data_IF_912793352981
#
_entry.id   IF_912793352981
#
_cell.length_a   1.000
_cell.length_b   1.000
_cell.length_c   1.000
_cell.angle_alpha   90.00
_cell.angle_beta   90.00
_cell.angle_gamma   90.00
#
_symmetry.space_group_name_H-M   'P 1'
#
loop_
_entity.id
_entity.type
_entity.pdbx_description
1 polymer ?
#
# COMPACT_ATOMS: atom_id res chain seq x y z
N UNK A 1 9.79 -24.94 0.76
CA UNK A 1 9.48 -23.32 0.92
C UNK A 1 10.00 -23.00 2.21
N UNK A 2 10.96 -23.68 3.34
CA UNK A 2 11.52 -23.98 4.41
C UNK A 2 10.01 -22.92 5.33
N UNK A 3 10.25 -22.27 6.07
CA UNK A 3 9.13 -21.91 7.14
C UNK A 3 8.19 -20.79 6.37
N UNK A 4 8.21 -20.69 5.22
CA UNK A 4 7.19 -19.78 4.37
C UNK A 4 5.88 -19.97 4.72
N UNK A 5 5.11 -21.19 4.54
CA UNK A 5 3.66 -21.79 4.29
C UNK A 5 3.19 -21.65 5.93
N UNK A 6 3.95 -22.26 6.82
CA UNK A 6 3.71 -22.11 8.48
C UNK A 6 3.65 -20.75 8.91
N UNK A 7 4.79 -19.78 8.40
CA UNK A 7 4.68 -18.08 8.85
C UNK A 7 3.49 -17.43 8.03
N UNK A 8 2.85 -18.05 6.96
CA UNK A 8 1.77 -17.14 6.28
C UNK A 8 0.91 -17.77 6.63
N UNK A 9 0.59 -19.06 7.56
CA UNK A 9 -0.70 -19.52 8.38
C UNK A 9 -0.62 -18.95 9.41
N UNK A 10 0.38 -18.96 10.14
CA UNK A 10 0.77 -17.75 11.54
C UNK A 10 0.04 -16.48 11.37
N UNK A 11 0.22 -15.82 10.65
CA UNK A 11 0.06 -14.68 10.16
C UNK A 11 -0.89 -14.08 9.69
N UNK A 12 -1.83 -15.04 9.16
CA UNK A 12 -3.29 -15.02 8.63
C UNK A 12 -2.90 -14.18 6.68
N UNK A 13 -1.79 -15.02 6.25
CA UNK A 13 -1.28 -14.45 5.31
C UNK A 13 -2.22 -14.91 3.49
N UNK A 14 -2.78 -14.95 2.89
CA UNK A 14 -3.42 -16.21 2.36
C UNK A 14 -2.36 -15.90 1.02
N UNK A 15 -1.87 -16.77 0.40
CA UNK A 15 -0.98 -17.14 -0.44
C UNK A 15 -1.93 -16.15 -2.29
N UNK A 16 -2.98 -16.28 -2.35
CA UNK A 16 -3.70 -15.82 -3.27
C UNK A 16 -2.85 -14.05 -3.48
N UNK A 17 -2.60 -13.39 -2.15
CA UNK A 17 -1.88 -12.20 -2.25
C UNK A 17 -0.67 -12.40 -3.05
N UNK A 18 -0.25 -13.40 -3.36
CA UNK A 18 1.61 -13.53 -4.31
C UNK A 18 1.70 -12.74 -5.50
N UNK A 19 2.53 -11.89 -5.67
CA UNK A 19 2.79 -10.74 -6.08
C UNK A 19 4.43 -11.38 -6.31
N UNK A 20 5.05 -11.16 -7.42
CA UNK A 20 6.51 -11.66 -7.98
C UNK A 20 7.26 -10.31 -8.43
N UNK A 21 8.45 -9.86 -8.34
CA UNK A 21 9.58 -8.82 -8.46
C UNK A 21 10.75 -9.72 -8.83
N UNK A 22 11.02 -8.98 -10.30
CA UNK A 22 12.16 -9.75 -10.90
C UNK A 22 13.39 -8.91 -10.68
N UNK A 23 13.01 -7.53 -10.07
CA UNK A 23 13.69 -6.82 -10.25
C UNK A 23 14.98 -6.68 -9.23
N UNK A 24 16.36 -6.50 -9.52
CA UNK A 24 17.27 -6.43 -8.16
C UNK A 24 17.10 -5.17 -7.28
N UNK A 25 15.84 -4.84 -7.00
CA UNK A 25 15.99 -3.98 -5.73
C UNK A 25 15.53 -4.41 -4.02
N UNK A 26 15.98 -5.15 -4.07
CA UNK A 26 15.78 -5.79 -2.75
C UNK A 26 17.48 -6.18 -1.94
N UNK A 27 17.13 -6.53 -0.65
CA UNK A 27 18.36 -6.56 0.19
C UNK A 27 18.89 -7.73 -0.26
N UNK A 28 17.97 -8.93 -0.79
CA UNK A 28 18.60 -10.00 -1.34
C UNK A 28 18.79 -10.17 -2.77
N UNK A 29 18.89 -9.01 -3.41
CA UNK A 29 19.24 -8.63 -4.93
C UNK A 29 20.10 -9.49 -5.55
N UNK A 30 21.40 -10.29 -5.10
CA UNK A 30 22.63 -11.23 -5.84
C UNK A 30 21.53 -12.78 -6.10
N UNK A 31 20.59 -12.84 -5.45
CA UNK A 31 19.56 -14.38 -5.26
C UNK A 31 18.30 -13.51 -6.30
N UNK A 32 18.06 -12.80 -6.85
CA UNK A 32 17.16 -12.53 -7.86
C UNK A 32 17.39 -11.90 -9.10
N UNK A 33 16.55 -12.72 -10.11
CA UNK A 33 16.64 -12.18 -11.23
C UNK A 33 15.37 -12.50 -12.45
N UNK A 34 15.16 -12.16 -13.08
CA UNK A 34 14.19 -12.35 -14.04
C UNK A 34 13.50 -13.80 -14.11
N UNK A 35 14.72 -15.19 -14.41
CA UNK A 35 14.12 -16.30 -13.69
C UNK A 35 13.84 -16.80 -12.27
N UNK A 36 13.95 -16.16 -11.80
CA UNK A 36 14.16 -16.25 -9.80
C UNK A 36 13.61 -14.98 -8.98
N UNK A 37 12.34 -14.50 -9.87
CA UNK A 37 11.77 -13.33 -8.73
C UNK A 37 11.37 -13.84 -7.62
N UNK A 38 11.60 -12.28 -6.25
CA UNK A 38 10.95 -12.47 -5.14
C UNK A 38 9.70 -12.46 -5.32
N UNK A 39 8.91 -13.26 -4.24
CA UNK A 39 7.62 -13.15 -3.96
C UNK A 39 7.68 -12.74 -2.94
N UNK A 40 6.34 -11.51 -2.79
CA UNK A 40 5.74 -10.81 -2.13
C UNK A 40 4.42 -11.15 -0.87
N UNK A 41 4.09 -11.34 -0.17
CA UNK A 41 2.67 -11.88 0.40
C UNK A 41 2.46 -11.04 1.38
N UNK A 42 0.94 -10.42 1.32
CA UNK A 42 0.71 -9.38 2.25
C UNK A 42 -0.48 -9.36 3.16
N UNK A 43 -0.95 -9.76 3.69
CA UNK A 43 -2.18 -8.75 4.71
C UNK A 43 -2.25 -7.26 4.94
N UNK A 44 -3.26 -7.07 5.69
CA UNK A 44 -3.32 -5.53 5.89
C UNK A 44 -2.29 -4.93 6.34
N UNK A 45 -1.72 -5.50 7.72
CA UNK A 45 -0.50 -4.83 7.63
C UNK A 45 0.89 -5.34 7.70
N UNK A 46 0.71 -6.69 7.53
CA UNK A 46 2.39 -7.09 7.59
C UNK A 46 2.38 -7.96 5.73
N UNK A 47 3.76 -7.75 5.67
CA UNK A 47 4.28 -7.95 4.57
C UNK A 47 5.58 -9.04 4.54
N UNK A 48 5.38 -10.18 3.31
CA UNK A 48 6.53 -11.15 3.53
C UNK A 48 7.43 -11.63 1.72
N UNK A 49 8.78 -10.96 2.28
CA UNK A 49 9.47 -11.08 0.76
C UNK A 49 10.17 -12.57 0.75
N UNK A 50 9.78 -13.58 0.26
CA UNK A 50 10.63 -14.47 -0.24
C UNK A 50 11.66 -14.92 -1.37
N UNK A 51 12.50 -14.95 -1.00
CA UNK A 51 13.34 -15.17 -1.76
C UNK A 51 14.22 -16.62 -2.37
N UNK A 52 13.91 -17.32 -3.65
CA UNK A 52 14.40 -18.56 -3.57
C UNK A 52 15.85 -19.04 -3.13
N UNK A 53 16.28 -19.76 -2.13
CA UNK A 53 17.58 -19.90 -1.89
C UNK A 53 17.37 -19.27 -1.01
N UNK A 54 16.96 -18.16 -0.65
CA UNK A 54 17.25 -16.78 0.72
C UNK A 54 17.81 -17.91 1.49
N UNK A 55 18.56 -16.35 2.25
CA UNK A 55 19.08 -16.86 3.59
C UNK A 55 18.21 -16.73 4.44
N UNK A 56 17.40 -15.42 4.26
CA UNK A 56 16.32 -15.39 5.09
C UNK A 56 14.71 -15.12 4.20
N UNK A 57 13.70 -15.34 5.01
CA UNK A 57 12.81 -14.66 4.78
C UNK A 57 12.32 -12.98 5.61
N UNK A 58 12.26 -12.01 4.60
CA UNK A 58 12.19 -10.75 4.85
C UNK A 58 10.67 -10.56 5.57
N UNK A 59 10.52 -9.81 6.77
CA UNK A 59 9.15 -9.26 6.87
C UNK A 59 9.06 -7.80 7.23
N UNK A 60 8.08 -7.14 6.71
CA UNK A 60 7.74 -6.09 7.52
C UNK A 60 6.43 -5.62 7.84
N UNK A 61 6.75 -4.65 8.72
CA UNK A 61 4.80 -4.66 9.29
C UNK A 61 4.21 -3.13 9.40
N UNK A 62 3.43 -2.71 9.61
CA UNK A 62 2.84 -0.93 10.03
C UNK A 62 2.35 -1.37 11.00
N UNK A 63 3.70 -0.44 12.25
CA UNK A 63 3.59 -0.67 13.74
C UNK A 63 2.44 0.91 13.84
N UNK A 64 1.69 1.25 14.33
CA UNK A 64 0.90 2.10 14.74
C UNK A 64 1.76 3.53 15.75
N UNK A 65 2.71 2.65 15.95
CA UNK A 65 3.81 4.28 16.69
C UNK A 65 4.59 3.95 16.23
N UNK A 66 5.85 3.25 15.38
CA UNK A 66 6.98 3.36 14.67
C UNK A 66 6.95 3.33 13.16
N UNK A 67 5.44 2.94 12.42
CA UNK A 67 5.37 3.03 11.32
C UNK A 67 5.79 1.88 10.43
N UNK A 68 6.53 1.64 9.30
CA UNK A 68 7.18 0.37 8.59
C UNK A 68 8.64 -0.25 9.94
N UNK A 69 7.93 -1.37 9.92
CA UNK A 69 9.42 -1.94 10.98
C UNK A 69 9.85 -3.14 10.36
N UNK A 70 10.93 -3.86 9.95
CA UNK A 70 11.33 -4.69 9.43
C UNK A 70 12.09 -5.78 10.07
N UNK A 71 12.43 -6.79 10.03
CA UNK A 71 13.08 -8.17 10.41
C UNK A 71 13.29 -8.85 9.31
N UNK A 72 13.69 -9.99 9.84
CA UNK A 72 14.40 -11.08 8.86
C UNK A 72 14.17 -12.41 10.14
N UNK A 73 13.72 -13.47 9.24
CA UNK A 73 13.75 -14.55 9.58
C UNK A 73 14.95 -16.04 9.20
N UNK A 74 15.87 -15.84 9.84
CA UNK A 74 17.23 -17.27 9.07
C UNK A 74 16.10 -18.16 8.37
N UNK A 75 16.56 -19.37 7.64
CA UNK A 75 15.50 -20.19 7.04
C UNK A 75 16.84 -21.47 7.33
N UNK A 76 17.10 -21.63 8.17
CA UNK A 76 18.13 -22.47 8.60
C UNK A 76 17.27 -23.23 10.16
N UNK A 77 17.04 -24.65 10.09
CA UNK A 77 16.62 -25.85 10.31
C UNK A 77 17.29 -25.41 12.53
N UNK A 78 15.86 -24.95 12.86
CA UNK A 78 16.53 -24.87 14.62
C UNK A 78 15.29 -25.15 14.99
N UNK A 79 15.99 -25.44 16.71
CA UNK A 79 14.58 -25.50 17.64
C UNK A 79 14.05 -25.09 17.92
N UNK A 80 14.56 -23.42 18.20
CA UNK A 80 14.11 -22.37 18.04
C UNK A 80 14.30 -21.11 16.89
N UNK A 81 12.91 -20.65 16.49
CA UNK A 81 13.08 -19.47 15.46
C UNK A 81 12.90 -18.23 16.08
N UNK A 82 14.11 -17.27 15.68
CA UNK A 82 14.04 -15.49 16.34
C UNK A 82 14.22 -14.83 15.51
N UNK A 83 12.51 -13.97 15.44
CA UNK A 83 13.10 -13.04 14.52
C UNK A 83 14.09 -11.72 14.93
N UNK A 84 14.89 -11.29 13.73
CA UNK A 84 15.75 -10.37 13.84
C UNK A 84 15.29 -9.15 13.89
N UNK A 85 14.65 -8.10 13.82
CA UNK A 85 14.91 -6.69 13.76
C UNK A 85 15.66 -5.87 13.62
N UNK A 86 15.75 -5.09 11.57
CA UNK A 86 16.89 -4.70 11.06
C UNK A 86 16.92 -2.98 12.14
N UNK A 87 18.04 -2.84 11.90
CA UNK A 87 18.99 -1.69 13.02
C UNK A 87 19.05 -0.69 11.65
N UNK A 88 18.79 -0.65 10.55
CA UNK A 88 18.88 0.38 9.45
C UNK A 88 19.01 0.37 8.20
N UNK A 89 19.77 -1.08 7.64
CA UNK A 89 19.84 -1.62 6.36
C UNK A 89 18.44 -0.88 5.53
N UNK A 90 17.56 -1.49 5.94
CA UNK A 90 15.73 -1.45 5.23
C UNK A 90 15.67 0.07 5.68
N UNK A 91 16.00 0.94 6.25
CA UNK A 91 15.59 2.16 6.71
C UNK A 91 16.26 3.12 5.72
N UNK A 92 17.08 2.44 5.00
CA UNK A 92 18.03 3.66 4.11
C UNK A 92 17.12 3.81 2.69
N UNK A 93 16.40 2.91 2.49
CA UNK A 93 15.67 2.74 1.52
C UNK A 93 13.70 2.82 1.66
N UNK A 94 13.59 2.76 3.21
CA UNK A 94 12.14 2.75 3.54
C UNK A 94 12.34 3.73 4.69
N UNK A 95 13.20 4.53 4.61
CA UNK A 95 12.83 5.86 5.42
C UNK A 95 13.38 7.54 4.75
N UNK A 96 12.31 7.30 3.57
CA UNK A 96 13.03 8.30 2.32
C UNK A 96 12.25 9.14 1.22
N UNK A 97 12.58 10.41 1.05
CA UNK A 97 11.13 10.65 -0.06
C UNK A 97 10.28 10.11 -0.49
N UNK A 98 10.34 8.95 -0.91
CA UNK A 98 9.23 8.18 -1.66
C UNK A 98 8.45 7.15 -0.34
N UNK A 99 8.88 7.34 0.80
CA UNK A 99 8.10 6.94 1.91
C UNK A 99 7.36 8.34 2.35
N UNK A 100 7.67 9.58 1.98
CA UNK A 100 7.52 10.89 2.79
C UNK A 100 7.69 11.36 3.82
N UNK A 101 9.17 10.82 3.90
CA UNK A 101 10.29 11.37 4.84
C UNK A 101 10.25 10.35 6.50
N UNK A 102 9.15 9.51 6.29
CA UNK A 102 9.01 8.08 7.11
C UNK A 102 9.13 6.99 7.09
N UNK A 103 9.23 5.88 8.19
CA UNK A 103 9.71 4.96 7.83
C UNK A 103 8.39 3.94 7.26
N UNK A 104 8.34 3.42 5.74
CA UNK A 104 7.28 2.84 5.34
C UNK A 104 7.73 2.22 4.16
N UNK A 105 6.81 1.79 3.93
CA UNK A 105 6.84 0.76 2.75
C UNK A 105 6.42 1.38 1.11
N UNK A 106 6.83 0.96 0.14
CA UNK A 106 6.86 1.29 -1.23
C UNK A 106 7.12 0.43 -2.43
N UNK A 107 5.90 0.67 -3.26
CA UNK A 107 6.35 -0.12 -4.43
C UNK A 107 6.68 0.66 -5.60
N UNK A 108 7.45 -0.06 -6.11
CA UNK A 108 8.47 0.90 -7.67
C UNK A 108 8.31 0.35 -8.53
N UNK A 109 7.79 1.08 -9.63
CA UNK A 109 8.27 0.67 -10.79
C UNK A 109 9.32 0.92 -11.45
N UNK A 110 10.01 0.49 -12.28
CA UNK A 110 11.28 0.49 -12.59
C UNK A 110 11.50 -0.15 -14.49
N UNK A 111 12.55 0.95 -14.91
CA UNK A 111 13.09 0.04 -15.76
C UNK A 111 14.03 -0.81 -16.30
N UNK A 112 13.61 -1.97 -15.89
CA UNK A 112 14.60 -3.58 -15.43
C UNK A 112 15.43 -3.42 -17.35
N UNK A 113 16.83 -4.22 -17.37
CA UNK A 113 16.91 -5.08 -18.53
C UNK A 113 16.88 -6.64 -18.03
N UNK A 114 17.18 -7.35 -19.09
CA UNK A 114 17.27 -8.31 -19.16
C UNK A 114 17.98 -9.43 -17.68
N UNK A 115 18.54 -8.63 -17.42
CA UNK A 115 19.38 -9.21 -15.87
C UNK A 115 18.58 -8.62 -14.59
N UNK A 116 17.32 -7.37 -14.95
CA UNK A 116 16.46 -7.51 -13.66
C UNK A 116 16.90 -6.21 -13.21
N UNK A 117 18.16 -5.63 -13.74
CA UNK A 117 18.66 -4.69 -12.93
C UNK A 117 18.46 -3.08 -13.47
N UNK A 118 18.36 -2.13 -12.50
CA UNK A 118 17.29 -0.91 -12.88
C UNK A 118 17.78 -0.14 -14.33
N UNK A 119 17.85 0.07 -14.75
CA UNK A 119 18.48 1.46 -15.81
C UNK A 119 18.07 2.57 -15.09
N UNK A 120 19.08 3.38 -13.86
CA UNK A 120 18.58 4.17 -13.33
C UNK A 120 18.58 5.81 -14.30
N UNK A 121 19.14 5.87 -14.83
CA UNK A 121 19.07 6.88 -16.02
C UNK A 121 17.37 7.18 -16.67
N UNK A 122 16.86 5.84 -16.86
CA UNK A 122 15.68 5.94 -17.74
C UNK A 122 14.50 6.83 -16.32
N UNK A 123 14.77 6.54 -15.12
CA UNK A 123 14.17 7.16 -13.87
C UNK A 123 13.27 6.01 -13.58
N UNK A 124 12.22 6.66 -12.60
CA UNK A 124 12.04 5.39 -11.78
C UNK A 124 10.63 5.96 -10.65
N UNK A 125 9.48 5.14 -10.87
CA UNK A 125 8.09 5.59 -10.30
C UNK A 125 8.19 5.12 -9.14
N UNK A 126 7.00 5.78 -7.58
CA UNK A 126 6.78 5.22 -6.67
C UNK A 126 5.08 4.84 -7.32
N UNK A 127 4.82 3.95 -6.96
CA UNK A 127 3.73 3.36 -7.45
C UNK A 127 2.51 3.75 -6.51
N UNK A 128 0.99 4.30 -6.73
CA UNK A 128 -0.20 4.35 -5.74
C UNK A 128 -1.33 4.04 -6.61
N UNK A 129 -2.61 4.21 -6.00
CA UNK A 129 -3.35 4.33 -6.94
C UNK A 129 -4.10 5.92 -7.89
N UNK A 130 -2.90 6.87 -7.79
CA UNK A 130 -2.86 7.73 -8.60
C UNK A 130 -2.02 8.28 -9.63
N UNK A 131 -1.55 6.70 -9.64
CA UNK A 131 -0.56 6.51 -10.83
C UNK A 131 -0.99 6.23 -12.39
N UNK A 132 -0.49 6.67 -13.54
CA UNK A 132 -1.20 6.22 -14.72
C UNK A 132 -0.85 5.38 -14.71
N UNK A 133 -1.63 4.06 -15.52
CA UNK A 133 -1.45 2.48 -15.77
C UNK A 133 0.22 2.35 -16.73
N UNK A 134 0.06 3.15 -17.69
CA UNK A 134 1.66 3.31 -18.19
C UNK A 134 3.04 3.16 -17.30
N UNK A 135 2.88 3.57 -16.19
CA UNK A 135 3.49 3.48 -15.35
C UNK A 135 4.45 2.66 -14.48
N UNK A 136 3.26 1.75 -14.37
CA UNK A 136 3.01 0.94 -13.30
C UNK A 136 4.08 -0.41 -13.53
N UNK A 137 3.91 -1.23 -12.58
CA UNK A 137 4.54 -2.63 -12.34
C UNK A 137 5.80 -2.84 -13.15
N UNK A 138 6.67 -1.46 -14.17
CA UNK A 138 7.80 -2.27 -14.30
C UNK A 138 8.88 -2.82 -13.44
N UNK A 139 10.06 -4.29 -13.47
CA UNK A 139 10.05 -4.86 -12.55
C UNK A 139 9.37 -5.62 -12.02
N UNK A 140 7.97 -6.07 -12.29
CA UNK A 140 7.17 -7.23 -11.47
C UNK A 140 6.75 -8.43 -12.90
N UNK A 141 6.21 -9.06 -12.58
CA UNK A 141 5.36 -9.88 -13.18
C UNK A 141 4.13 -9.92 -12.87
N UNK A 142 3.01 -9.86 -13.91
CA UNK A 142 1.60 -9.01 -14.05
C UNK A 142 0.69 -10.44 -14.25
N UNK A 143 -0.10 -10.94 -13.58
CA UNK A 143 -1.01 -11.77 -14.40
C UNK A 143 -2.68 -11.29 -14.15
N UNK A 144 -3.38 -11.02 -15.38
CA UNK A 144 -4.92 -10.71 -15.46
C UNK A 144 -4.83 -9.87 -16.71
N UNK A 145 -6.35 -9.43 -16.66
CA UNK A 145 -6.49 -8.86 -17.91
C UNK A 145 -6.73 -7.43 -17.66
N UNK A 146 -7.02 -6.58 -18.09
CA UNK A 146 -7.06 -4.36 -18.40
C UNK A 146 -7.17 -3.99 -19.45
N UNK A 147 -8.03 -4.81 -20.84
CA UNK A 147 -8.19 -4.10 -22.15
C UNK A 147 -7.19 -3.36 -23.06
N UNK A 148 -7.34 -2.30 -23.52
CA UNK A 148 -6.74 -1.49 -23.84
C UNK A 148 -5.27 -0.47 -23.05
N UNK A 149 -5.89 -0.66 -21.58
CA UNK A 149 -4.49 -0.04 -20.98
C UNK A 149 -2.86 -0.89 -21.13
N UNK A 150 -2.52 -0.23 -20.90
CA UNK A 150 -0.77 -0.53 -20.81
C UNK A 150 0.05 -0.43 -19.60
N UNK A 151 0.49 -1.15 -19.38
CA UNK A 151 1.48 -1.22 -18.06
C UNK A 151 3.24 -1.19 -18.44
N UNK A 152 4.17 -1.41 -17.65
CA UNK A 152 5.30 -1.87 -17.88
C UNK A 152 5.71 -2.98 -17.00
N UNK A 153 4.94 -3.69 -16.55
CA UNK A 153 4.77 -5.28 -15.45
C UNK A 153 5.09 -6.62 -17.21
N UNK A 154 5.94 -7.50 -17.26
CA UNK A 154 6.19 -8.42 -17.85
C UNK A 154 7.27 -8.06 -19.01
N UNK A 155 7.94 -6.70 -19.06
CA UNK A 155 8.57 -6.65 -19.84
C UNK A 155 10.00 -5.80 -19.51
N UNK A 156 10.73 -6.40 -19.84
CA UNK A 156 12.50 -5.58 -20.20
C UNK A 156 12.95 -4.57 -20.77
N UNK A 157 13.96 -4.17 -20.90
CA UNK A 157 14.54 -3.10 -22.14
C UNK A 157 15.81 -4.33 -22.23
N UNK A 158 16.23 -4.21 -23.49
CA UNK A 158 17.16 -4.94 -24.40
C UNK A 158 18.26 -3.93 -24.28
N UNK A 159 19.41 -3.88 -24.34
CA UNK A 159 20.62 -3.25 -24.58
C UNK A 159 20.58 -2.72 -25.70
N UNK A 160 20.86 -1.14 -25.31
CA UNK A 160 20.49 0.05 -26.45
C UNK A 160 19.13 0.43 -26.68
N UNK A 161 18.12 -0.29 -26.05
CA UNK A 161 16.82 0.38 -26.84
C UNK A 161 16.44 1.65 -25.81
N UNK A 162 15.35 2.57 -26.05
CA UNK A 162 15.26 3.62 -25.45
C UNK A 162 14.07 3.58 -23.78
N UNK A 163 14.19 3.78 -23.14
CA UNK A 163 13.12 3.39 -22.53
C UNK A 163 11.87 4.52 -22.59
N UNK A 164 12.13 5.52 -23.46
CA UNK A 164 10.88 5.80 -24.10
C UNK A 164 9.93 5.31 -25.12
N UNK A 165 10.50 4.26 -25.64
CA UNK A 165 9.84 3.09 -26.45
C UNK A 165 9.66 1.56 -26.27
N UNK A 166 9.74 1.92 -24.72
CA UNK A 166 9.01 0.40 -24.21
C UNK A 166 8.15 -0.42 -24.83
N UNK A 167 8.00 -1.39 -25.26
CA UNK A 167 6.95 -2.27 -26.37
C UNK A 167 5.66 -2.49 -24.71
N UNK A 168 5.33 -2.05 -24.06
CA UNK A 168 4.35 -2.34 -23.50
C UNK A 168 3.00 -3.34 -24.00
N UNK A 169 2.56 -3.51 -25.18
CA UNK A 169 1.97 -4.53 -25.91
C UNK A 169 2.57 -5.99 -25.65
N UNK A 170 3.62 -6.64 -25.28
CA UNK A 170 4.66 -7.94 -25.12
C UNK A 170 4.05 -8.00 -23.42
N UNK A 171 3.90 -7.25 -22.72
CA UNK A 171 3.40 -7.69 -21.36
C UNK A 171 1.94 -7.35 -21.08
N UNK A 172 0.95 -7.14 -22.03
CA UNK A 172 -0.33 -6.69 -21.79
C UNK A 172 -1.56 -8.02 -21.57
N UNK A 173 -2.09 -8.35 -20.90
CA UNK A 173 -3.60 -9.02 -20.68
C UNK A 173 -2.78 -10.38 -20.51
N UNK A 174 -1.67 -10.80 -19.50
CA UNK A 174 -0.66 -12.10 -19.46
C UNK A 174 -1.66 -12.44 -18.32
N UNK A 175 -2.50 -14.02 -18.72
CA UNK A 175 -3.07 -14.49 -18.34
C UNK A 175 -2.37 -15.87 -16.66
N UNK A 176 -0.87 -16.31 -17.90
CA UNK A 176 -0.43 -17.06 -17.22
C UNK A 176 1.30 -17.06 -17.48
N UNK A 177 2.10 -17.25 -15.78
CA UNK A 177 3.67 -17.34 -15.77
C UNK A 177 4.77 -18.35 -16.61
N UNK A 178 3.80 -19.01 -17.23
CA UNK A 178 4.49 -20.14 -17.65
C UNK A 178 5.29 -19.90 -18.58
N UNK A 179 5.04 -19.26 -19.46
CA UNK A 179 5.84 -18.80 -20.47
C UNK A 179 7.35 -18.11 -20.33
N UNK A 180 7.35 -17.81 -19.16
CA UNK A 180 8.01 -16.21 -18.45
C UNK A 180 9.06 -17.05 -17.67
N UNK A 181 8.47 -17.69 -16.57
CA UNK A 181 9.24 -18.05 -15.78
C UNK A 181 8.53 -19.89 -15.11
N UNK A 182 9.35 -20.62 -14.45
CA UNK A 182 9.08 -21.95 -13.74
C UNK A 182 8.58 -21.55 -12.42
N UNK A 183 6.92 -21.61 -12.31
CA UNK A 183 5.94 -21.05 -11.25
C UNK A 183 6.02 -22.14 -10.25
N UNK A 184 6.52 -23.46 -10.31
CA UNK A 184 6.45 -24.71 -9.34
C UNK A 184 7.42 -24.48 -7.80
N UNK A 185 8.36 -23.13 -7.67
CA UNK A 185 8.69 -23.08 -7.25
C UNK A 185 8.12 -22.21 -5.96
N UNK A 186 7.19 -21.61 -6.23
CA UNK A 186 6.43 -20.64 -5.83
C UNK A 186 5.03 -21.27 -5.05
N UNK A 187 4.17 -20.53 -4.30
CA UNK A 187 2.92 -20.87 -3.20
C UNK A 187 1.61 -21.46 -4.77
N UNK A 188 1.55 -19.75 -5.91
CA UNK A 188 0.64 -20.09 -6.67
C UNK A 188 1.47 -19.71 -7.83
N UNK A 189 1.13 -20.12 -8.89
CA UNK A 189 1.38 -19.94 -9.94
C UNK A 189 1.21 -17.84 -10.82
N UNK A 190 0.38 -17.58 -9.91
CA UNK A 190 0.66 -16.22 -10.24
C UNK A 190 0.99 -15.23 -9.80
N UNK A 191 0.58 -13.84 -10.32
CA UNK A 191 1.27 -12.43 -9.67
C UNK A 191 -0.06 -11.57 -10.18
N UNK A 192 -1.13 -11.76 -9.20
CA UNK A 192 -2.03 -11.08 -9.56
C UNK A 192 -2.20 -9.75 -9.88
N UNK A 193 -2.68 -9.24 -10.61
CA UNK A 193 -2.78 -7.89 -10.98
C UNK A 193 -4.01 -6.74 -9.98
N UNK A 194 -4.54 -7.66 -9.62
CA UNK A 194 -5.81 -6.96 -8.73
C UNK A 194 -4.76 -7.07 -7.44
N UNK A 195 -4.15 -7.63 -6.85
CA UNK A 195 -3.24 -7.58 -5.89
C UNK A 195 -2.29 -6.80 -5.62
N UNK A 196 -1.31 -6.51 -6.83
CA UNK A 196 -0.66 -5.26 -7.21
C UNK A 196 -1.30 -4.24 -7.01
N UNK A 197 -2.75 -3.70 -7.72
CA UNK A 197 -3.38 -2.69 -7.48
C UNK A 197 -3.44 -2.38 -5.78
N UNK A 198 -4.02 -3.39 -4.98
CA UNK A 198 -4.81 -3.19 -3.53
C UNK A 198 -3.21 -3.09 -2.59
N UNK A 199 -2.46 -3.61 -3.20
CA UNK A 199 -0.33 -3.38 -2.87
C UNK A 199 -0.33 -2.11 -2.56
N UNK A 200 -0.08 -1.15 -3.97
CA UNK A 200 0.51 -0.12 -4.10
C UNK A 200 -0.82 1.25 -3.32
N UNK A 201 -1.74 1.22 -3.40
CA UNK A 201 -2.65 1.63 -2.48
C UNK A 201 -2.55 1.48 -0.60
N UNK A 202 -2.24 0.05 -0.29
CA UNK A 202 -1.92 -0.07 1.18
C UNK A 202 -0.98 0.26 1.46
N UNK A 203 0.53 0.42 0.67
CA UNK A 203 1.64 0.56 1.42
C UNK A 203 1.87 2.35 1.51
N UNK A 204 1.35 3.11 0.53
CA UNK A 204 0.78 4.59 0.53
C UNK A 204 -0.11 5.08 1.29
N UNK A 205 -0.93 4.48 2.04
CA UNK A 205 -1.93 4.57 3.34
C UNK A 205 -1.18 4.33 4.40
N UNK A 206 -0.21 3.30 4.19
CA UNK A 206 0.61 3.23 5.48
C UNK A 206 1.50 4.25 6.08
N UNK A 207 2.29 4.97 5.10
CA UNK A 207 2.91 6.09 4.94
C UNK A 207 2.33 7.69 5.27
N UNK A 208 0.91 7.38 5.24
CA UNK A 208 -0.17 8.19 5.52
C UNK A 208 0.16 8.46 6.67
N UNK A 209 -0.53 6.96 7.38
CA UNK A 209 -0.79 7.01 8.77
C UNK A 209 0.05 7.55 9.70
N UNK A 210 1.43 6.80 9.44
CA UNK A 210 2.79 7.10 9.97
C UNK A 210 3.25 8.21 9.99
N UNK A 211 3.18 8.83 8.53
CA UNK A 211 3.18 10.25 8.73
C UNK A 211 2.53 11.55 9.82
N UNK A 212 0.80 11.20 9.61
CA UNK A 212 0.32 11.92 10.67
C UNK A 212 0.44 11.75 11.65
N UNK A 213 0.54 10.40 12.45
CA UNK A 213 1.03 9.72 13.90
C UNK A 213 2.30 10.50 14.00
N UNK A 214 3.59 10.53 13.22
CA UNK A 214 4.64 11.26 14.21
C UNK A 214 5.31 13.25 13.56
N UNK A 215 4.20 13.42 12.62
CA UNK A 215 4.53 15.06 12.88
C UNK A 215 3.60 15.12 13.88
N UNK A 216 2.64 14.76 14.12
CA UNK A 216 1.92 15.40 15.31
C UNK A 216 2.57 15.09 16.49
N UNK A 217 3.07 13.90 16.98
CA UNK A 217 3.94 13.73 18.29
C UNK A 217 4.95 14.57 18.15
N UNK A 218 5.84 15.16 16.85
CA UNK A 218 6.79 15.97 16.49
C UNK A 218 6.47 17.40 16.84
N UNK A 219 5.21 17.71 16.26
CA UNK A 219 4.64 19.47 16.43
C UNK A 219 4.17 19.17 17.87
N UNK A 220 3.58 18.39 18.38
CA UNK A 220 3.13 18.71 19.99
C UNK A 220 4.49 18.63 21.06
N UNK A 221 5.57 18.18 20.40
CA UNK A 221 6.72 17.48 21.18
C UNK A 221 7.44 19.42 21.49
N UNK A 222 7.52 20.19 20.11
CA UNK A 222 7.72 21.65 19.52
C UNK A 222 7.34 22.62 20.12
N UNK A 223 5.93 22.10 20.53
CA UNK A 223 4.97 23.34 20.90
C UNK A 223 5.26 23.61 22.28
N UNK A 224 5.27 22.38 22.81
CA UNK A 224 5.23 22.15 24.65
C UNK A 224 6.47 22.54 25.00
N UNK A 225 7.96 22.68 24.32
CA UNK A 225 8.95 23.27 24.37
C UNK A 225 9.08 24.80 24.55
N UNK A 226 8.11 25.01 23.04
CA UNK A 226 8.05 26.56 22.96
C UNK A 226 7.17 27.56 24.24
N UNK A 227 6.72 26.33 25.02
CA UNK A 227 5.31 26.71 25.37
C UNK A 227 6.47 26.97 27.02
N UNK A 228 7.08 26.07 27.06
CA UNK A 228 8.00 26.20 28.40
C UNK A 228 8.53 27.48 27.87
N UNK A 229 9.21 27.71 27.09
CA UNK A 229 10.50 28.80 26.82
C UNK A 229 9.88 30.33 27.11
N UNK A 230 8.30 30.50 26.89
CA UNK A 230 7.74 31.43 26.66
C UNK A 230 6.59 31.27 27.42
N UNK A 231 6.30 30.91 28.62
CA UNK A 231 5.88 30.92 29.88
C UNK A 231 4.24 31.24 29.66
N UNK A 232 3.65 30.04 28.17
CA UNK A 232 2.59 29.45 28.43
C UNK A 232 1.93 28.45 28.85
N UNK A 233 0.74 27.98 29.08
CA UNK A 233 -0.25 27.17 29.52
C UNK A 233 0.90 26.04 28.74
N UNK A 234 1.13 25.12 29.21
CA UNK A 234 1.38 23.30 29.03
C UNK A 234 0.34 22.99 28.24
N UNK A 235 -0.56 23.58 28.02
CA UNK A 235 -1.52 22.49 26.74
C UNK A 235 -2.14 23.56 26.01
N UNK A 236 -1.49 24.68 25.68
CA UNK A 236 -1.43 26.01 24.51
C UNK A 236 -0.92 25.38 23.50
N UNK A 237 -2.22 25.09 22.28
CA UNK A 237 -1.66 24.78 21.06
C UNK A 237 -1.37 26.03 20.29
N UNK A 238 -0.39 26.43 19.69
CA UNK A 238 -0.26 26.80 19.04
C UNK A 238 -0.53 27.40 17.37
N UNK A 239 -1.18 28.47 16.95
CA UNK A 239 -1.72 28.11 15.61
C UNK A 239 -0.80 27.78 14.49
N UNK A 240 0.60 27.99 14.32
CA UNK A 240 1.39 27.16 13.53
C UNK A 240 1.20 25.55 13.88
N UNK A 241 1.09 24.98 15.45
CA UNK A 241 1.34 23.62 15.02
C UNK A 241 -0.32 23.29 15.07
N UNK A 242 -1.35 23.73 15.26
CA UNK A 242 -2.63 23.42 14.66
C UNK A 242 -2.46 23.11 12.99
N UNK A 243 -1.99 23.87 12.55
CA UNK A 243 -1.75 24.08 11.00
C UNK A 243 -0.84 23.04 10.30
N UNK A 244 0.01 22.28 11.19
CA UNK A 244 0.80 21.17 10.84
C UNK A 244 0.20 20.00 10.78
N UNK A 245 -0.60 19.70 11.81
CA UNK A 245 -1.42 19.00 12.15
C UNK A 245 -2.33 18.36 10.98
N UNK A 246 -3.36 19.41 10.89
CA UNK A 246 -4.61 19.89 9.85
C UNK A 246 -3.75 19.86 8.33
N UNK A 247 -2.47 19.65 7.83
CA UNK A 247 -2.17 19.59 6.75
C UNK A 247 -1.32 18.44 6.70
N UNK A 248 -1.44 17.50 7.76
CA UNK A 248 -0.69 15.83 7.64
C UNK A 248 -2.49 15.00 7.33
N UNK A 249 -3.52 15.53 8.37
CA UNK A 249 -4.74 14.86 8.42
C UNK A 249 -5.42 15.26 7.11
N UNK A 250 -5.66 16.01 6.56
CA UNK A 250 -5.75 16.37 4.89
C UNK A 250 -5.16 15.01 3.64
N UNK A 251 -3.65 15.24 3.95
CA UNK A 251 -3.26 14.03 3.23
C UNK A 251 -3.52 13.08 3.78
N UNK A 252 -3.50 13.08 4.84
CA UNK A 252 -5.01 11.29 4.95
C UNK A 252 -5.58 11.23 4.52
N UNK A 253 -6.96 12.10 4.65
CA UNK A 253 -8.40 12.27 3.75
C UNK A 253 -7.86 11.97 2.52
N UNK A 254 -6.91 12.50 1.81
CA UNK A 254 -6.85 12.26 0.25
C UNK A 254 -6.99 10.74 0.43
N UNK A 255 -5.93 10.23 0.71
CA UNK A 255 -5.28 9.34 0.27
C UNK A 255 -6.81 7.53 1.06
N UNK A 256 -7.36 8.34 2.31
CA UNK A 256 -8.48 7.79 2.71
C UNK A 256 -10.09 7.72 1.65
N UNK A 257 -10.07 8.78 0.81
CA UNK A 257 -10.96 8.69 -0.30
C UNK A 257 -11.13 8.46 -1.63
N UNK A 258 -9.30 8.16 -2.14
CA UNK A 258 -8.95 7.71 -3.42
C UNK A 258 -9.00 8.90 -3.76
N UNK A 259 -8.17 9.86 -3.23
CA UNK A 259 -8.32 11.19 -4.33
C UNK A 259 -7.34 10.95 -5.29
N UNK A 260 -8.04 11.08 -6.61
CA UNK A 260 -6.88 11.15 -7.80
C UNK A 260 -6.88 9.99 -8.56
N UNK A 261 -7.74 9.04 -7.80
CA UNK A 261 -7.59 7.56 -8.24
C UNK A 261 -7.38 7.75 -9.87
N UNK A 262 -6.63 6.69 -10.60
CA UNK A 262 -6.59 6.63 -11.81
C UNK A 262 -7.98 6.05 -12.19
N UNK A 263 -8.84 6.73 -13.80
CA UNK A 263 -10.01 6.17 -13.58
C UNK A 263 -9.63 4.94 -14.55
N UNK A 264 -10.20 3.92 -14.06
CA UNK A 264 -10.07 2.49 -15.52
C UNK A 264 -10.99 2.76 -17.04
N UNK A 265 -10.14 2.10 -17.82
CA UNK A 265 -10.34 3.08 -19.17
C UNK A 265 -11.46 1.19 -19.69
N UNK A 266 -10.99 0.41 -18.90
CA UNK A 266 -11.96 -0.72 -19.23
C UNK A 266 -11.32 -1.55 -18.27
N UNK A 267 -12.34 -2.88 -18.03
CA UNK A 267 -12.49 -3.81 -16.78
C UNK A 267 -10.88 -4.34 -16.86
N UNK A 268 -11.03 -4.97 -15.54
CA UNK A 268 -9.85 -5.65 -14.79
C UNK A 268 -10.14 -6.65 -14.16
N UNK A 269 -9.54 -7.48 -14.62
CA UNK A 269 -9.29 -9.17 -13.94
C UNK A 269 -8.12 -9.68 -13.32
N UNK A 270 -8.12 -9.99 -12.28
CA UNK A 270 -6.86 -11.11 -11.56
C UNK A 270 -7.05 -12.06 -12.63
N UNK A 271 -6.12 -13.27 -12.00
CA UNK A 271 -6.15 -14.43 -12.17
C UNK A 271 -6.01 -15.41 -10.73
N UNK A 272 -5.66 -15.25 -9.76
CA UNK A 272 -5.81 -15.75 -8.46
C UNK A 272 -7.41 -15.64 -8.20
N UNK A 273 -7.23 -16.56 -6.30
CA UNK A 273 -8.84 -15.99 -5.93
C UNK A 273 -8.51 -14.75 -5.03
N UNK A 274 -7.44 -14.05 -5.24
CA UNK A 274 -7.43 -12.51 -4.23
C UNK A 274 -8.39 -11.69 -3.82
N UNK A 275 -9.62 -11.92 -5.33
CA UNK A 275 -10.32 -10.68 -5.05
C UNK A 275 -11.80 -11.12 -4.34
N UNK A 276 -11.79 -12.46 -4.29
CA UNK A 276 -13.04 -13.55 -3.50
C UNK A 276 -12.55 -13.09 -1.57
N UNK A 277 -11.21 -13.60 -1.91
CA UNK A 277 -10.11 -13.84 -0.37
C UNK A 277 -10.51 -12.40 0.38
N UNK A 278 -9.84 -11.44 -0.85
CA UNK A 278 -9.92 -9.68 0.26
C UNK A 278 -11.47 -9.44 0.50
N UNK A 279 -12.31 -9.67 -0.51
CA UNK A 279 -14.09 -8.88 -0.76
C UNK A 279 -14.45 -9.83 0.86
N UNK A 280 -14.22 -10.96 1.31
CA UNK A 280 -13.85 -11.59 2.38
C UNK A 280 -13.87 -10.60 4.02
N UNK A 281 -12.78 -10.00 3.66
CA UNK A 281 -12.16 -9.41 4.65
C UNK A 281 -12.96 -8.48 5.79
N UNK A 282 -12.57 -8.30 6.89
CA UNK A 282 -12.97 -6.90 7.73
C UNK A 282 -14.87 -6.78 7.69
N UNK A 283 -14.91 -5.77 8.41
CA UNK A 283 -16.55 -5.84 8.55
C UNK A 283 -17.06 -5.38 7.24
N UNK A 284 -18.87 -5.81 7.59
CA UNK A 284 -19.25 -5.80 6.46
C UNK A 284 -20.91 -4.85 7.20
N UNK A 285 -21.69 -4.19 7.07
CA UNK A 285 -22.64 -3.57 7.54
C UNK A 285 -23.87 -4.00 7.32
N UNK A 286 -24.92 -4.05 8.08
CA UNK A 286 -26.21 -4.72 7.76
C UNK A 286 -27.05 -5.24 6.50
N UNK A 287 -26.35 -4.00 5.42
CA UNK A 287 -27.20 -3.87 4.25
C UNK A 287 -26.35 -5.31 3.68
N UNK A 288 -24.72 -5.70 3.90
CA UNK A 288 -24.18 -6.25 2.88
C UNK A 288 -22.95 -6.06 2.36
N UNK A 289 -22.76 -4.50 2.68
CA UNK A 289 -21.69 -3.68 2.01
C UNK A 289 -20.41 -3.56 2.61
N UNK A 290 -19.10 -3.67 2.27
CA UNK A 290 -17.88 -3.30 2.51
C UNK A 290 -17.28 -2.54 2.22
N UNK A 291 -16.29 -1.45 2.79
CA UNK A 291 -15.85 -0.76 1.94
C UNK A 291 -13.87 -1.81 1.12
N UNK A 292 -13.93 -3.09 1.56
CA UNK A 292 -13.15 -3.84 0.47
C UNK A 292 -13.76 -4.45 -0.86
N UNK A 293 -15.27 -4.36 -0.98
CA UNK A 293 -15.66 -4.42 -2.23
C UNK A 293 -15.37 -4.13 -3.62
N UNK A 294 -15.37 -4.86 -4.39
CA UNK A 294 -14.75 -4.35 -5.84
C UNK A 294 -15.29 -3.79 -6.80
N UNK A 295 -14.98 -2.65 -7.51
CA UNK A 295 -15.61 -2.09 -8.79
C UNK A 295 -14.94 -3.02 -10.07
N UNK A 296 -13.70 -2.49 -9.97
CA UNK A 296 -12.81 -3.10 -11.04
C UNK A 296 -13.15 -2.87 -12.50
N UNK A 297 -13.98 -2.44 -12.53
CA UNK A 297 -14.67 -1.54 -14.17
C UNK A 297 -14.68 0.08 -14.47
N UNK A 298 -14.33 0.66 -13.69
CA UNK A 298 -14.05 2.50 -13.32
C UNK A 298 -13.17 2.92 -12.61
N UNK A 299 -13.46 2.14 -11.70
CA UNK A 299 -12.17 2.17 -9.97
C UNK A 299 -11.85 0.94 -9.30
N UNK A 300 -10.99 1.24 -8.33
CA UNK A 300 -10.31 -0.57 -8.11
C UNK A 300 -11.52 -1.01 -6.87
N UNK A 301 -12.11 0.12 -6.02
CA UNK A 301 -13.48 -0.21 -5.14
C UNK A 301 -14.20 0.35 -5.28
N UNK A 302 -15.40 -0.47 -5.26
CA UNK A 302 -16.93 0.13 -5.34
C UNK A 302 -17.31 1.42 -4.33
N UNK A 303 -16.75 1.23 -3.10
CA UNK A 303 -17.17 2.73 -2.02
C UNK A 303 -15.73 3.14 -1.90
N UNK A 304 -15.01 4.02 -2.88
CA UNK A 304 -13.92 4.97 -2.31
C UNK A 304 -13.50 5.04 -1.01
N UNK A 305 -13.46 4.43 0.21
CA UNK A 305 -13.13 5.04 0.79
C UNK A 305 -12.16 3.45 1.42
N UNK A 306 -11.07 3.89 2.15
CA UNK A 306 -10.12 2.99 2.27
C UNK A 306 -10.47 2.12 3.16
N UNK A 307 -10.27 0.60 3.07
CA UNK A 307 -10.79 -0.52 4.47
C UNK A 307 -9.62 -0.26 5.32
N UNK A 308 -8.39 0.58 5.42
CA UNK A 308 -7.42 1.31 6.46
C UNK A 308 -7.98 1.96 7.31
N UNK A 309 -9.03 2.63 7.10
CA UNK A 309 -9.63 2.87 7.96
C UNK A 309 -10.02 2.08 9.64
N UNK A 310 -9.97 1.01 8.88
CA UNK A 310 -10.10 -0.28 10.43
C UNK A 310 -8.60 -0.56 10.82
N UNK A 311 -7.44 -0.03 10.26
CA UNK A 311 -6.34 -0.47 10.98
C UNK A 311 -5.94 0.11 12.39
N UNK A 312 -5.22 -1.06 12.87
CA UNK A 312 -4.95 -0.52 14.15
C UNK A 312 -3.77 0.79 14.29
N UNK A 313 -3.36 1.17 12.97
CA UNK A 313 -2.70 2.05 12.59
C UNK A 313 -3.72 3.41 12.73
N UNK A 314 -4.34 3.08 11.83
CA UNK A 314 -5.70 4.48 12.21
C UNK A 314 -6.14 4.52 13.51
N UNK A 315 -6.58 3.66 14.25
CA UNK A 315 -7.79 3.20 15.56
C UNK A 315 -6.63 4.10 16.25
N UNK A 316 -5.38 4.03 16.34
CA UNK A 316 -4.28 4.20 17.23
C UNK A 316 -3.72 5.26 17.05
N UNK A 317 -3.98 6.22 15.91
CA UNK A 317 -3.57 7.75 15.83
C UNK A 317 -3.90 8.50 16.97
N UNK A 318 -2.83 9.69 17.00
CA UNK A 318 -3.72 10.84 18.03
C UNK A 318 -4.92 10.97 18.03
N UNK A 319 -5.47 11.50 19.22
CA UNK A 319 -6.58 11.94 19.19
C UNK A 319 -7.30 13.24 18.37
N UNK A 320 -6.13 14.07 18.29
CA UNK A 320 -6.52 15.64 17.97
C UNK A 320 -6.31 15.14 15.89
N UNK A 321 -5.14 14.15 15.61
CA UNK A 321 -5.31 13.53 14.44
C UNK A 321 -6.96 12.89 13.79
N UNK A 322 -6.64 11.67 14.69
CA UNK A 322 -8.33 11.03 14.35
C UNK A 322 -9.27 11.77 14.43
N UNK A 323 -9.95 12.56 15.48
CA UNK A 323 -11.19 13.20 15.42
C UNK A 323 -11.09 14.10 14.58
N UNK A 324 -10.03 15.05 13.83
CA UNK A 324 -10.16 15.72 12.79
C UNK A 324 -10.34 15.33 11.48
N UNK A 325 -9.71 14.21 11.11
CA UNK A 325 -9.56 13.62 9.99
C UNK A 325 -11.01 12.76 9.83
N UNK A 326 -12.06 12.19 11.23
CA UNK A 326 -12.82 11.79 10.99
C UNK A 326 -14.45 13.20 11.06
N UNK A 327 -13.74 14.20 11.41
CA UNK A 327 -14.67 15.66 11.03
C UNK A 327 -14.77 15.93 9.85
N UNK A 328 -13.43 15.92 9.26
CA UNK A 328 -13.61 16.27 7.85
C UNK A 328 -13.85 15.58 6.96
N UNK A 329 -13.72 13.88 7.08
CA UNK A 329 -14.33 12.87 6.58
C UNK A 329 -15.50 12.83 6.69
N UNK A 330 -16.45 13.62 7.47
CA UNK A 330 -17.84 13.64 7.96
C UNK A 330 -18.53 14.95 6.29
N UNK A 331 -17.62 15.95 6.84
CA UNK A 331 -18.02 16.92 6.09
C UNK A 331 -17.60 16.75 4.22
N UNK A 332 -16.72 15.68 4.00
CA UNK A 332 -17.27 15.19 2.60
C UNK A 332 -17.97 14.58 2.36
N UNK A 333 -18.78 13.68 3.51
CA UNK A 333 -19.42 12.58 2.92
C UNK A 333 -21.32 13.00 3.33
N UNK A 334 -21.13 14.57 3.52
CA UNK A 334 -22.54 15.03 4.09
C UNK A 334 -22.63 16.12 3.11
N UNK A 335 -21.35 16.36 1.79
CA UNK A 335 -21.48 17.18 1.15
C UNK A 335 -21.16 18.72 1.60
N UNK A 336 -20.93 18.85 2.52
CA UNK A 336 -20.40 20.31 3.13
C UNK A 336 -19.22 20.88 2.32
N UNK A 337 -18.32 20.07 2.50
CA UNK A 337 -17.28 19.93 1.21
C UNK A 337 -17.22 19.88 0.22
N UNK A 338 -17.50 21.15 -0.65
CA UNK A 338 -17.28 21.09 -1.93
C UNK A 338 -15.87 21.71 -2.88
N UNK A 339 -15.27 21.15 -2.36
CA UNK A 339 -13.53 21.28 -2.93
C UNK A 339 -13.76 20.07 -4.19
N UNK A 340 -12.94 20.49 -5.08
CA UNK A 340 -12.72 20.42 -6.36
C UNK A 340 -12.09 18.60 -6.25
N UNK A 341 -11.24 18.77 -5.15
CA UNK A 341 -10.87 17.49 -4.59
C UNK A 341 -11.09 16.08 -4.40
N UNK A 342 -12.21 16.15 -4.19
CA UNK A 342 -13.84 14.85 -3.57
C UNK A 342 -14.80 15.60 -4.57
N UNK A 343 -14.51 15.94 -6.17
CA UNK A 343 -15.99 16.05 -6.85
C UNK A 343 -15.82 14.81 -7.43
N UNK A 344 -14.91 13.88 -7.17
CA UNK A 344 -15.20 12.57 -7.89
C UNK A 344 -16.45 11.69 -7.25
N UNK A 345 -16.23 11.95 -5.75
CA UNK A 345 -17.61 11.23 -4.78
C UNK A 345 -18.82 11.30 -5.43
N UNK A 346 -19.41 10.85 -6.17
CA UNK A 346 -21.30 11.15 -6.18
C UNK A 346 -21.78 10.96 -4.92
N UNK A 347 -23.05 11.77 -5.14
CA UNK A 347 -23.88 11.55 -3.93
C UNK A 347 -24.17 10.20 -3.23
N UNK A 348 -24.44 9.19 -4.33
CA UNK A 348 -24.46 8.07 -3.77
C UNK A 348 -23.13 7.31 -2.83
N UNK A 349 -22.26 7.77 -3.54
CA UNK A 349 -20.82 6.82 -2.89
C UNK A 349 -20.55 7.75 -1.79
N UNK A 350 -21.43 9.05 -1.55
CA UNK A 350 -21.01 9.83 -0.25
C UNK A 350 -21.97 8.99 0.78
N UNK A 351 -23.40 8.85 0.36
CA UNK A 351 -24.12 8.49 1.33
C UNK A 351 -24.01 6.82 1.48
N UNK A 352 -23.02 6.08 0.58
CA UNK A 352 -23.10 4.73 1.30
C UNK A 352 -21.92 4.40 1.85
N UNK A 353 -20.37 5.46 1.52
CA UNK A 353 -19.36 5.66 2.67
C UNK A 353 -20.09 5.56 4.13
N UNK A 354 -20.80 6.67 3.93
CA UNK A 354 -21.00 7.07 5.47
C UNK A 354 -21.72 5.97 6.25
N UNK A 355 -22.90 5.61 5.30
CA UNK A 355 -23.98 4.77 6.22
C UNK A 355 -22.94 3.49 6.19
N UNK A 356 -22.02 2.67 5.78
CA UNK A 356 -21.25 1.89 5.92
C UNK A 356 -20.39 1.99 7.11
N UNK A 357 -19.71 3.12 7.18
CA UNK A 357 -19.11 4.01 8.93
C UNK A 357 -19.79 3.79 9.77
N UNK A 358 -20.86 4.35 9.12
CA UNK A 358 -21.81 4.38 10.91
C UNK A 358 -22.36 2.82 11.93
N UNK A 359 -22.23 1.91 10.69
CA UNK A 359 -22.83 0.68 11.34
C UNK A 359 -21.49 0.40 11.69
N UNK A 360 -19.92 0.12 11.05
CA UNK A 360 -19.21 -0.88 11.11
C UNK A 360 -17.68 0.14 11.99
N UNK A 361 -17.93 1.52 11.88
CA UNK A 361 -16.78 2.01 12.63
C UNK A 361 -17.00 2.24 14.31
N UNK A 362 -16.35 2.06 15.17
CA UNK A 362 -16.65 2.22 16.42
C UNK A 362 -15.76 3.46 16.99
N UNK A 363 -16.71 4.25 17.70
CA UNK A 363 -16.00 5.34 18.04
C UNK A 363 -15.99 6.55 17.52
N UNK A 364 -16.72 6.66 16.48
CA UNK A 364 -17.32 7.67 15.54
C UNK A 364 -18.13 8.96 16.25
N UNK A 365 -17.59 10.06 16.20
CA UNK A 365 -17.90 11.37 16.49
C UNK A 365 -19.28 10.89 16.62
N UNK A 366 -19.61 12.21 17.37
CA UNK A 366 -21.51 12.22 18.12
C UNK A 366 -22.40 13.11 16.51
N UNK A 367 -21.35 14.27 16.01
CA UNK A 367 -22.29 14.73 14.76
C UNK A 367 -22.18 13.40 13.26
N UNK A 368 -21.39 12.61 13.21
CA UNK A 368 -21.95 11.39 12.40
C UNK A 368 -23.31 10.48 12.58
N UNK A 369 -24.17 10.66 14.28
CA UNK A 369 -25.89 10.21 14.24
C UNK A 369 -26.35 11.84 14.02
N UNK A 370 -26.20 13.02 13.42
CA UNK A 370 -26.88 13.86 12.96
C UNK A 370 -26.98 13.69 12.00
#
# INVERSE_FOLDING_TARGET
HGYLKSLLDALEISPESQVLVFSQTSFQLRKISPSRPRAVYFNDDTYIGWVQGGDVIEMSTSDPQLGGVFYTLPQQEKTSITFTRDRGQCLTCHASSRTRGVPGHLVRSIFPNDLGQPLLASGTFTTDHTSPFSERWGGWYVTGTHGSMRHMGNVMIDEGEDSATLNREQGANCKSLQHLIRTEPYLTPHSDLVALMVLEHQTQMHNALTLASMETRIARHYDGMMNEALGREPDYQSESTGRRIQSVCDKLLRGLLFAGEFKLEAPITGTSGFQEEFATRGPVDSQGRSLRQFDLKTRMFKYPCSYLIYSDAFIQLPDDVRDYTLHRLHEVLTGADTSEEFAHLSAADRQAIREILMDTLPGLPEEWRK
#
